data_IF_563701003227
#
_entry.id   IF_563701003227
#
_cell.length_a   1.000
_cell.length_b   1.000
_cell.length_c   1.000
_cell.angle_alpha   90.00
_cell.angle_beta   90.00
_cell.angle_gamma   90.00
#
_symmetry.space_group_name_H-M   'P 1'
#
loop_
_entity.id
_entity.type
_entity.pdbx_description
1 polymer ?
#
# COMPACT_ATOMS: atom_id res chain seq x y z
N UNK A 1 14.93 -7.30 10.27
CA UNK A 1 12.94 -8.25 10.21
C UNK A 1 13.45 -9.07 10.54
N UNK A 2 12.23 -9.88 10.81
CA UNK A 2 12.11 -11.50 11.59
C UNK A 2 12.12 -12.37 10.12
N UNK A 3 12.85 -13.43 10.92
CA UNK A 3 13.34 -14.19 9.58
C UNK A 3 12.62 -15.56 10.39
N UNK A 4 11.22 -16.03 8.56
CA UNK A 4 10.61 -16.82 9.22
C UNK A 4 10.55 -17.90 8.06
N UNK A 5 10.29 -19.42 8.55
CA UNK A 5 9.95 -20.40 7.81
C UNK A 5 8.88 -20.12 6.73
N UNK A 6 8.45 -19.85 5.17
CA UNK A 6 7.78 -19.90 5.03
C UNK A 6 7.84 -20.34 3.09
N UNK A 7 6.67 -21.47 3.04
CA UNK A 7 6.94 -22.23 1.54
C UNK A 7 8.39 -22.48 1.62
N UNK A 8 8.43 -23.49 2.68
CA UNK A 8 9.89 -24.49 2.68
C UNK A 8 11.44 -23.44 2.81
N UNK A 9 11.03 -22.01 3.01
CA UNK A 9 12.75 -21.71 2.96
C UNK A 9 12.58 -20.71 3.93
N UNK A 10 13.55 -20.44 4.32
CA UNK A 10 13.86 -19.05 5.79
C UNK A 10 14.24 -17.94 5.21
N UNK A 11 12.89 -16.82 5.10
CA UNK A 11 13.34 -16.03 4.99
C UNK A 11 13.00 -14.63 5.76
N UNK A 12 13.51 -13.45 5.47
CA UNK A 12 12.49 -12.26 6.00
C UNK A 12 11.31 -11.29 5.47
N UNK A 13 10.25 -12.35 5.37
CA UNK A 13 9.04 -12.16 4.81
C UNK A 13 8.39 -10.97 5.64
N UNK A 14 8.29 -10.10 4.34
CA UNK A 14 7.38 -9.08 4.81
C UNK A 14 6.37 -9.45 4.67
N UNK A 15 5.42 -8.32 5.92
CA UNK A 15 4.70 -8.39 6.28
C UNK A 15 3.20 -7.36 5.28
N UNK A 16 2.64 -8.24 4.45
CA UNK A 16 2.01 -8.00 3.22
C UNK A 16 0.81 -6.92 3.80
N UNK A 17 0.16 -7.55 5.00
CA UNK A 17 -0.79 -6.21 5.92
C UNK A 17 -0.19 -4.52 6.25
N UNK A 18 1.05 -4.72 6.04
CA UNK A 18 1.42 -3.47 6.43
C UNK A 18 1.60 -2.76 5.06
N UNK A 19 2.44 -3.40 3.97
CA UNK A 19 2.86 -2.91 3.28
C UNK A 19 2.01 -2.37 1.51
N UNK A 20 0.98 -3.24 1.79
CA UNK A 20 -0.03 -3.08 0.72
C UNK A 20 -0.80 -1.73 1.18
N UNK A 21 -1.38 -1.30 2.18
CA UNK A 21 -1.76 -0.11 2.37
C UNK A 21 -1.22 0.98 1.67
N UNK A 22 0.25 1.15 2.46
CA UNK A 22 1.40 1.96 2.16
C UNK A 22 1.40 2.39 0.17
N UNK A 23 1.47 1.21 -0.02
CA UNK A 23 1.88 1.32 -1.83
C UNK A 23 0.47 1.89 -1.92
N UNK A 24 -0.67 1.48 -1.78
CA UNK A 24 -1.76 1.70 -2.33
C UNK A 24 -2.53 3.33 -2.42
N UNK A 25 -1.84 3.67 -0.78
CA UNK A 25 -2.04 5.59 -0.89
C UNK A 25 -1.21 5.69 -1.36
N UNK A 26 0.04 5.87 -1.38
CA UNK A 26 1.48 6.48 -1.54
C UNK A 26 1.61 5.97 -3.43
N UNK A 27 0.32 5.54 -4.19
CA UNK A 27 0.79 5.21 -5.82
C UNK A 27 1.45 4.72 -5.73
N UNK A 28 2.36 3.25 -5.31
CA UNK A 28 3.17 2.45 -5.79
C UNK A 28 4.23 2.27 -4.57
N UNK A 29 4.19 3.45 -3.51
CA UNK A 29 5.15 3.13 -2.52
C UNK A 29 6.51 1.75 -2.77
N UNK A 30 7.52 2.53 -3.22
CA UNK A 30 9.06 1.34 -3.59
C UNK A 30 10.11 1.60 -2.84
N UNK A 31 9.90 2.37 -1.75
CA UNK A 31 11.01 2.91 -0.55
C UNK A 31 12.17 1.41 -0.27
N UNK A 32 11.69 0.30 -0.39
CA UNK A 32 12.68 -0.75 -0.44
C UNK A 32 13.79 -1.25 -1.23
N UNK A 33 13.13 0.21 -3.00
CA UNK A 33 13.97 -0.66 -4.12
C UNK A 33 15.14 0.64 -3.52
N UNK A 34 14.41 1.86 -3.35
CA UNK A 34 14.69 3.11 -3.39
C UNK A 34 16.40 2.96 -2.51
N UNK A 35 15.84 2.61 -1.15
CA UNK A 35 17.42 2.47 -0.02
C UNK A 35 18.10 1.04 -0.20
N UNK A 36 17.56 0.09 -1.40
CA UNK A 36 18.49 -0.88 -2.08
C UNK A 36 19.50 -0.03 -2.39
N UNK A 37 21.05 -1.01 -1.58
CA UNK A 37 22.42 -0.58 -2.25
C UNK A 37 22.71 -0.51 -3.52
N UNK A 38 22.21 -2.39 -3.95
CA UNK A 38 22.25 -2.72 -5.11
C UNK A 38 21.57 -1.86 -5.85
N UNK A 39 20.48 -1.50 -6.10
CA UNK A 39 19.80 -0.60 -6.77
C UNK A 39 20.39 0.47 -7.00
N UNK A 40 21.27 1.10 -6.13
CA UNK A 40 21.77 2.60 -6.21
C UNK A 40 23.21 2.38 -6.90
N UNK A 41 24.09 1.95 -6.30
CA UNK A 41 25.56 1.73 -6.44
C UNK A 41 26.10 0.35 -7.43
N UNK A 42 25.14 -0.24 -7.57
CA UNK A 42 25.44 -1.88 -8.69
C UNK A 42 25.68 -2.87 -7.43
N UNK A 43 26.04 -4.03 -8.05
CA UNK A 43 26.22 -5.33 -7.28
C UNK A 43 27.30 -5.27 -6.93
N UNK A 44 28.18 -5.54 -7.95
CA UNK A 44 30.01 -4.98 -7.94
C UNK A 44 30.43 -4.85 -7.23
N UNK A 45 30.27 -3.20 -6.70
CA UNK A 45 30.80 -2.30 -5.75
C UNK A 45 30.03 -2.50 -4.60
N UNK A 46 29.16 -2.84 -4.46
CA UNK A 46 28.58 -3.31 -3.06
C UNK A 46 28.32 -4.75 -2.39
N UNK A 47 28.72 -5.90 -2.99
CA UNK A 47 29.55 -6.94 -3.02
C UNK A 47 31.53 -6.34 -2.55
N UNK A 48 32.19 -5.72 -3.35
CA UNK A 48 33.68 -5.56 -3.03
C UNK A 48 33.71 -4.39 -1.67
N UNK A 49 33.03 -3.65 -1.44
CA UNK A 49 33.10 -2.94 0.18
C UNK A 49 32.66 -3.72 1.01
N UNK A 50 31.58 -4.62 0.89
CA UNK A 50 30.96 -5.83 1.68
C UNK A 50 31.87 -6.65 1.60
N UNK A 51 33.13 -7.60 1.03
CA UNK A 51 34.26 -8.17 1.60
C UNK A 51 35.14 -7.28 2.23
N UNK A 52 35.37 -6.28 1.94
CA UNK A 52 36.51 -5.46 2.55
C UNK A 52 36.43 -4.79 3.98
N UNK A 53 35.14 -4.54 3.84
CA UNK A 53 34.50 -3.97 5.46
C UNK A 53 33.82 -4.54 6.29
N UNK A 54 33.11 -5.75 6.10
CA UNK A 54 32.11 -6.35 6.03
C UNK A 54 30.62 -5.55 6.23
N UNK A 55 30.89 -4.19 5.99
CA UNK A 55 29.42 -3.67 6.02
C UNK A 55 28.97 -3.24 4.73
N UNK A 56 27.37 -3.42 4.85
CA UNK A 56 26.80 -2.50 3.67
C UNK A 56 27.48 -1.23 3.32
N UNK A 57 27.34 -1.16 1.95
CA UNK A 57 28.25 0.32 1.24
C UNK A 57 26.69 1.00 1.52
N UNK A 58 26.74 2.61 1.60
CA UNK A 58 26.14 3.27 2.31
C UNK A 58 24.91 3.21 3.24
N UNK A 59 25.13 2.45 4.29
CA UNK A 59 24.58 2.49 5.63
C UNK A 59 24.58 3.22 6.09
N UNK A 60 23.49 3.59 6.88
CA UNK A 60 23.44 4.71 7.76
C UNK A 60 23.70 6.07 7.01
N UNK A 61 23.96 6.26 5.81
CA UNK A 61 23.98 7.44 5.09
C UNK A 61 22.88 7.59 4.69
N UNK A 62 22.35 9.07 4.37
CA UNK A 62 21.34 9.77 4.22
C UNK A 62 21.23 9.67 2.45
N UNK A 63 22.08 8.81 2.03
CA UNK A 63 22.43 9.16 0.56
C UNK A 63 21.66 7.74 0.66
N UNK A 64 21.79 6.79 0.85
CA UNK A 64 21.36 5.53 1.06
C UNK A 64 19.66 4.99 1.38
N UNK A 65 20.10 5.64 2.43
CA UNK A 65 18.52 5.29 3.86
C UNK A 65 17.99 6.85 3.61
N UNK A 66 18.05 7.52 3.32
CA UNK A 66 17.17 8.83 3.20
C UNK A 66 16.13 8.76 1.97
N UNK A 67 14.87 9.05 2.64
CA UNK A 67 13.69 8.86 1.54
C UNK A 67 12.67 9.89 1.77
N UNK A 68 11.55 10.91 0.94
CA UNK A 68 10.68 10.98 0.97
C UNK A 68 9.46 10.55 1.26
N UNK A 69 8.35 10.46 1.65
CA UNK A 69 7.37 10.32 1.90
C UNK A 69 6.12 11.67 1.35
N UNK A 70 5.28 11.44 0.59
CA UNK A 70 4.03 12.22 0.47
C UNK A 70 3.53 12.77 1.86
N UNK A 71 2.99 14.36 2.07
CA UNK A 71 2.35 14.67 3.07
C UNK A 71 3.38 14.17 4.67
N UNK A 72 4.60 13.62 4.54
CA UNK A 72 5.41 13.55 5.83
C UNK A 72 6.61 14.07 5.72
N UNK A 73 7.10 14.18 4.38
CA UNK A 73 8.32 15.22 4.35
C UNK A 73 9.82 13.81 4.15
N UNK A 74 10.87 14.57 4.56
CA UNK A 74 11.91 13.94 4.47
C UNK A 74 12.18 13.01 5.54
N UNK A 75 12.60 11.88 5.76
CA UNK A 75 13.33 10.86 6.64
C UNK A 75 14.86 10.57 6.39
N UNK A 76 15.27 10.83 7.66
CA UNK A 76 16.74 10.42 7.83
C UNK A 76 16.88 8.86 7.49
N UNK A 77 18.39 8.43 7.97
CA UNK A 77 18.72 7.33 8.24
C UNK A 77 18.20 6.86 9.77
N UNK A 78 18.00 5.60 9.89
CA UNK A 78 16.98 5.56 11.17
C UNK A 78 16.32 6.01 11.87
N UNK A 79 15.01 6.59 11.02
CA UNK A 79 14.40 7.26 11.14
C UNK A 79 12.56 6.63 10.69
N UNK A 80 11.70 6.40 10.76
CA UNK A 80 10.66 6.11 10.19
C UNK A 80 9.20 6.60 10.30
N UNK A 81 8.66 6.56 9.73
CA UNK A 81 7.32 7.31 9.56
C UNK A 81 6.46 6.46 10.55
N UNK A 82 5.31 7.45 11.67
CA UNK A 82 4.36 6.97 12.06
C UNK A 82 3.22 7.21 11.19
N UNK A 83 2.59 5.93 11.38
CA UNK A 83 1.17 6.08 10.46
C UNK A 83 0.04 5.41 11.76
N UNK A 84 -0.96 6.05 11.66
CA UNK A 84 -1.93 5.53 12.75
C UNK A 84 -2.77 4.38 12.22
N UNK A 85 -3.57 3.73 13.25
CA UNK A 85 -3.91 2.36 12.84
C UNK A 85 -5.00 2.54 12.27
N UNK A 86 -6.20 3.75 11.80
CA UNK A 86 -6.64 3.71 10.42
C UNK A 86 -5.90 3.77 9.13
N UNK A 87 -5.05 4.05 8.82
CA UNK A 87 -3.69 4.03 7.68
C UNK A 87 -3.97 2.25 7.46
N UNK A 88 -3.94 1.54 7.91
CA UNK A 88 -3.69 0.21 7.84
C UNK A 88 -5.42 -0.73 8.07
N UNK A 89 -6.05 0.17 8.02
CA UNK A 89 -7.55 -0.47 8.00
C UNK A 89 -8.06 -0.45 6.48
N UNK A 90 -8.11 -1.48 5.32
CA UNK A 90 -8.21 -1.41 3.79
C UNK A 90 -9.31 -2.47 3.80
N UNK A 91 -10.58 -1.76 2.68
CA UNK A 91 -11.98 -2.67 2.41
C UNK A 91 -11.35 -3.74 2.11
N UNK A 92 -11.96 -4.82 2.24
CA UNK A 92 -11.59 -6.35 2.22
C UNK A 92 -13.30 -6.25 1.55
N UNK A 93 -13.31 -7.93 0.57
CA UNK A 93 -14.39 -8.28 -0.07
C UNK A 93 -14.56 -7.26 -1.42
N UNK A 94 -16.30 -7.50 -2.17
CA UNK A 94 -16.07 -7.26 -3.36
C UNK A 94 -16.78 -5.71 -2.74
N UNK A 95 -16.77 -4.84 -3.82
CA UNK A 95 -16.83 -3.47 -4.04
C UNK A 95 -18.64 -3.12 -3.74
N UNK A 96 -19.46 -4.22 -4.15
CA UNK A 96 -20.60 -4.47 -3.90
C UNK A 96 -21.49 -4.66 -2.03
N UNK A 97 -20.42 -5.70 -1.80
CA UNK A 97 -20.16 -6.02 -0.18
C UNK A 97 -20.22 -4.78 0.62
N UNK A 98 -19.27 -4.03 0.35
CA UNK A 98 -19.27 -2.68 1.09
C UNK A 98 -20.29 -1.52 0.62
N UNK A 99 -21.02 -1.61 -0.50
CA UNK A 99 -22.24 -0.67 -0.87
C UNK A 99 -23.23 -1.42 0.29
N UNK A 100 -23.32 -2.40 0.22
CA UNK A 100 -24.82 -3.49 0.97
C UNK A 100 -24.40 -2.99 2.57
N UNK A 101 -22.84 -3.09 3.33
CA UNK A 101 -22.71 -2.74 4.40
C UNK A 101 -22.73 -0.91 4.85
N UNK A 102 -22.75 -0.88 4.28
CA UNK A 102 -22.74 1.42 3.78
C UNK A 102 -24.29 1.38 4.11
N UNK A 103 -25.28 0.57 3.15
CA UNK A 103 -26.47 0.77 3.71
C UNK A 103 -27.38 0.18 4.43
N UNK A 104 -26.83 -0.76 5.22
CA UNK A 104 -27.09 -1.42 6.61
C UNK A 104 -26.99 -0.45 7.92
N UNK A 105 -25.95 -0.13 6.95
CA UNK A 105 -25.31 1.07 8.68
C UNK A 105 -25.76 2.51 8.59
N UNK A 106 -26.20 2.87 7.02
CA UNK A 106 -27.05 4.28 7.13
C UNK A 106 -28.77 4.14 7.73
N UNK A 107 -29.10 2.88 7.38
CA UNK A 107 -30.47 1.99 7.62
C UNK A 107 -30.88 2.39 9.31
N UNK A 108 -29.72 1.93 9.98
CA UNK A 108 -29.57 2.02 11.57
C UNK A 108 -29.44 2.79 12.01
N UNK A 109 -28.76 3.76 11.30
CA UNK A 109 -28.59 5.47 12.01
C UNK A 109 -29.92 5.93 11.43
N UNK A 110 -30.82 5.67 10.68
CA UNK A 110 -31.98 6.82 10.00
C UNK A 110 -32.85 6.62 10.80
N UNK A 111 -33.58 8.16 11.47
CA UNK A 111 -35.04 7.95 12.55
C UNK A 111 -35.95 8.25 11.47
N UNK A 112 -35.68 8.79 10.38
CA UNK A 112 -36.94 9.25 9.90
C UNK A 112 -37.11 8.64 8.78
N UNK A 113 -38.47 8.30 7.80
CA UNK A 113 -38.58 7.46 6.62
C UNK A 113 -37.91 8.69 5.45
N UNK A 114 -37.82 10.05 5.58
CA UNK A 114 -37.09 10.95 4.39
C UNK A 114 -35.88 10.28 4.26
N UNK A 115 -35.00 10.28 5.89
CA UNK A 115 -33.71 9.97 5.57
C UNK A 115 -33.68 8.84 4.98
N UNK A 116 -34.28 7.55 4.61
CA UNK A 116 -34.52 6.02 5.31
C UNK A 116 -34.32 6.20 3.14
N UNK A 117 -35.69 7.21 2.80
CA UNK A 117 -35.35 7.55 1.18
C UNK A 117 -34.40 7.58 0.46
N UNK A 118 -33.93 9.28 1.00
CA UNK A 118 -32.29 9.13 0.29
C UNK A 118 -31.40 8.40 0.46
N UNK A 119 -30.95 7.37 1.74
CA UNK A 119 -30.07 6.41 2.04
C UNK A 119 -30.43 5.05 0.84
N UNK A 120 -31.81 5.25 0.40
CA UNK A 120 -32.02 3.92 -0.81
C UNK A 120 -31.47 4.65 -1.85
N UNK A 121 -31.66 6.14 -2.12
CA UNK A 121 -31.26 6.30 -3.51
C UNK A 121 -30.25 5.95 -3.93
N UNK A 122 -29.01 7.12 -2.65
CA UNK A 122 -28.08 6.53 -2.68
C UNK A 122 -27.13 5.27 -3.05
N UNK A 123 -28.04 4.04 -2.42
CA UNK A 123 -27.49 2.81 -2.55
C UNK A 123 -27.96 2.31 -4.03
N UNK A 124 -29.03 3.00 -4.31
CA UNK A 124 -29.31 2.14 -5.76
C UNK A 124 -28.12 2.69 -6.64
N UNK A 125 -27.72 4.15 -6.54
CA UNK A 125 -26.73 4.96 -7.78
C UNK A 125 -25.31 4.29 -7.63
N UNK A 126 -25.08 3.73 -6.11
CA UNK A 126 -23.77 3.34 -6.08
C UNK A 126 -23.43 1.75 -6.84
N UNK A 127 -24.50 1.17 -6.32
CA UNK A 127 -25.02 -0.13 -7.10
C UNK A 127 -25.21 -0.21 -8.06
N UNK A 128 -25.94 0.49 -8.96
CA UNK A 128 -25.74 0.90 -10.55
C UNK A 128 -24.28 1.56 -11.10
N UNK A 129 -23.68 2.25 -10.47
CA UNK A 129 -22.36 2.44 -10.67
C UNK A 129 -21.33 1.39 -10.84
N UNK A 130 -21.38 0.58 -9.47
CA UNK A 130 -20.63 -0.89 -9.88
C UNK A 130 -20.98 -1.71 -10.66
N UNK A 131 -22.30 -1.91 -10.97
CA UNK A 131 -22.76 -2.54 -11.81
C UNK A 131 -21.97 -2.50 -13.20
N UNK A 132 -21.92 -0.94 -13.62
CA UNK A 132 -21.57 -0.72 -15.23
C UNK A 132 -19.92 -0.52 -14.81
N UNK A 133 -19.30 -0.42 -13.76
CA UNK A 133 -17.63 -0.66 -13.93
C UNK A 133 -17.34 -2.20 -13.69
N UNK A 134 -18.16 -2.96 -13.76
CA UNK A 134 -17.58 -4.54 -13.94
C UNK A 134 -17.67 -4.84 -15.18
N UNK A 135 -18.03 -4.29 -16.24
CA UNK A 135 -18.13 -4.73 -17.82
C UNK A 135 -17.28 -3.79 -17.89
N UNK A 136 -16.39 -2.85 -17.76
CA UNK A 136 -15.35 -1.74 -17.87
C UNK A 136 -13.78 -2.95 -17.45
N UNK A 137 -13.09 -3.18 -18.55
CA UNK A 137 -11.60 -3.49 -18.27
C UNK A 137 -11.06 -2.09 -18.19
N UNK A 138 -10.68 -1.74 -17.00
CA UNK A 138 -10.06 -0.83 -16.83
C UNK A 138 -8.75 -1.48 -17.02
N UNK A 139 -8.29 -1.37 -18.08
CA UNK A 139 -6.50 -1.26 -18.38
C UNK A 139 -5.86 -0.66 -17.27
N UNK A 140 -5.08 -0.93 -16.55
CA UNK A 140 -4.62 -0.26 -15.37
C UNK A 140 -2.98 -0.09 -15.54
N UNK A 141 -2.67 0.38 -17.31
CA UNK A 141 -1.18 1.11 -17.59
C UNK A 141 -0.44 -0.42 -17.81
N UNK A 142 -0.56 -1.51 -18.48
CA UNK A 142 0.59 -1.87 -18.38
C UNK A 142 0.54 -1.95 -20.26
N UNK A 143 1.27 -0.90 -20.71
CA UNK A 143 1.23 -0.47 -22.38
C UNK A 143 1.43 -1.92 -23.00
N UNK A 144 0.63 -2.15 -23.89
CA UNK A 144 1.17 -3.20 -24.91
C UNK A 144 1.14 -2.55 -26.24
N UNK A 145 1.31 -1.68 -26.44
CA UNK A 145 2.46 -0.61 -28.04
C UNK A 145 1.94 -1.71 -28.97
N UNK A 146 0.96 -1.42 -29.92
CA UNK A 146 1.52 -1.71 -31.35
C UNK A 146 1.12 -0.35 -32.18
#
# INVERSE_FOLDING_TARGET
GQRLWFRGVEKAKLIYKRCRPVMARYSGCGVCMKVCPIQKYGLEPVMEHYIETGEVLGKGTANLEGYELPDKGYFKPGKLPVLGAEFFDMPVGKTEDHIVEEYKEGLAEASSQAEREKIWEKYRESMERSLARRNSIIDMGMDLAN
#
